data_IF_925686289857
#
_entry.id   IF_925686289857
#
_cell.length_a   1.000
_cell.length_b   1.000
_cell.length_c   1.000
_cell.angle_alpha   90.00
_cell.angle_beta   90.00
_cell.angle_gamma   90.00
#
_symmetry.space_group_name_H-M   'P 1'
#
loop_
_entity.id
_entity.type
_entity.pdbx_description
1 polymer ?
#
# COMPACT_ATOMS: atom_id res chain seq x y z
N UNK A 1 -2.34 -4.17 -28.57
CA UNK A 1 -2.67 -3.56 -26.93
C UNK A 1 -1.30 -4.73 -25.97
N UNK A 2 -0.07 -4.08 -25.76
CA UNK A 2 1.05 -4.80 -24.98
C UNK A 2 0.09 -4.98 -23.44
N UNK A 3 0.22 -6.15 -22.73
CA UNK A 3 -0.30 -6.37 -21.35
C UNK A 3 0.10 -5.06 -20.67
N UNK A 4 0.86 -4.43 -20.68
CA UNK A 4 1.52 -3.44 -19.33
C UNK A 4 0.27 -2.76 -19.81
N UNK A 5 0.35 -1.91 -21.44
CA UNK A 5 -0.71 -0.71 -21.39
C UNK A 5 -2.11 -1.09 -21.37
N UNK A 6 -2.37 -2.37 -21.20
CA UNK A 6 -4.12 -3.13 -20.68
C UNK A 6 -3.66 -2.63 -18.84
N UNK A 7 -3.41 -3.03 -18.81
CA UNK A 7 -3.17 -2.87 -17.04
C UNK A 7 -2.83 -1.10 -16.80
N UNK A 8 -2.50 -0.53 -17.40
CA UNK A 8 -2.36 0.79 -16.51
C UNK A 8 -3.55 1.31 -17.39
N UNK A 9 -4.08 1.25 -18.29
CA UNK A 9 -5.37 1.88 -19.26
C UNK A 9 -6.60 1.50 -18.21
N UNK A 10 -6.43 0.25 -17.75
CA UNK A 10 -7.43 -0.22 -16.80
C UNK A 10 -7.12 -0.22 -15.70
N UNK A 11 -6.41 1.12 -14.79
CA UNK A 11 -6.48 1.12 -13.40
C UNK A 11 -6.27 2.87 -13.38
N UNK A 12 -6.22 3.51 -14.94
CA UNK A 12 -5.76 4.80 -14.55
C UNK A 12 -6.55 5.77 -13.79
N UNK A 13 -8.20 5.32 -14.00
CA UNK A 13 -9.05 5.86 -13.10
C UNK A 13 -9.66 5.61 -11.45
N UNK A 14 -8.96 4.89 -11.19
CA UNK A 14 -8.94 3.94 -9.61
C UNK A 14 -7.59 4.69 -9.59
N UNK A 15 -6.79 5.75 -9.46
CA UNK A 15 -5.84 6.42 -9.13
C UNK A 15 -6.53 7.69 -8.54
N UNK A 16 -6.84 7.66 -7.55
CA UNK A 16 -8.19 9.13 -7.17
C UNK A 16 -7.23 10.51 -7.03
N UNK A 17 -5.99 10.58 -6.65
CA UNK A 17 -5.28 11.74 -6.27
C UNK A 17 -3.62 10.85 -6.31
N UNK A 18 -2.95 12.20 -6.33
CA UNK A 18 -1.49 12.15 -6.48
C UNK A 18 -0.85 13.09 -5.49
N UNK A 19 -0.11 13.22 -4.69
CA UNK A 19 0.54 14.38 -4.11
C UNK A 19 1.85 14.82 -4.83
N UNK A 20 2.40 15.67 -5.57
CA UNK A 20 3.13 16.49 -6.03
C UNK A 20 4.40 17.24 -5.33
N UNK A 21 5.32 17.12 -5.58
CA UNK A 21 6.38 18.47 -5.77
C UNK A 21 5.74 20.32 -5.96
N UNK A 22 4.69 19.79 -7.09
CA UNK A 22 3.92 21.36 -7.27
C UNK A 22 2.38 20.93 -7.24
N UNK A 23 1.79 20.27 -6.19
CA UNK A 23 0.53 20.14 -4.93
C UNK A 23 1.04 18.79 -3.89
N UNK A 24 1.24 19.36 -3.06
CA UNK A 24 2.03 18.95 -2.10
C UNK A 24 0.70 18.63 -1.00
N UNK A 25 -0.76 19.18 -1.05
CA UNK A 25 -1.37 19.16 -0.19
C UNK A 25 -2.73 18.40 -0.91
N UNK A 26 -3.33 17.61 0.00
CA UNK A 26 -4.19 17.25 -1.36
C UNK A 26 -5.58 17.91 -1.37
N UNK A 27 -6.22 17.99 -2.17
CA UNK A 27 -7.55 18.87 -2.30
C UNK A 27 -8.48 18.42 -1.88
N UNK A 28 -9.30 19.21 -0.92
CA UNK A 28 -10.43 19.10 -0.30
C UNK A 28 -11.62 18.26 -1.11
N UNK A 29 -11.34 18.28 -2.53
CA UNK A 29 -11.95 17.89 -3.56
C UNK A 29 -11.75 16.28 -3.72
N UNK A 30 -10.59 16.10 -3.71
CA UNK A 30 -9.91 14.24 -3.34
C UNK A 30 -10.30 13.76 -2.46
N UNK A 31 -10.04 14.07 -1.03
CA UNK A 31 -10.16 14.01 0.36
C UNK A 31 -11.72 13.52 0.00
N UNK A 32 -12.88 14.38 -0.74
CA UNK A 32 -14.64 13.61 -0.54
C UNK A 32 -14.42 12.61 -1.11
N UNK A 33 -13.83 12.88 -2.83
CA UNK A 33 -13.89 11.64 -3.14
C UNK A 33 -13.41 10.02 -2.66
N UNK A 34 -12.36 10.61 -1.82
CA UNK A 34 -11.78 9.17 -1.30
C UNK A 34 -12.18 9.17 -0.25
N UNK A 35 -13.20 9.60 0.49
CA UNK A 35 -13.99 9.20 2.26
C UNK A 35 -15.87 8.34 1.57
N UNK A 36 -15.93 9.17 0.10
CA UNK A 36 -16.92 8.22 -0.51
C UNK A 36 -17.12 6.71 -0.75
N UNK A 37 -15.27 6.29 -1.05
CA UNK A 37 -15.56 4.89 -0.96
C UNK A 37 -15.48 4.09 0.19
N UNK A 38 -15.83 4.80 0.99
CA UNK A 38 -15.77 4.42 1.78
C UNK A 38 -15.33 3.01 2.94
N UNK A 39 -13.84 3.12 2.79
CA UNK A 39 -12.54 2.46 2.77
C UNK A 39 -12.61 2.07 4.33
N UNK A 40 -12.09 0.55 4.45
CA UNK A 40 -11.92 -0.18 5.55
C UNK A 40 -10.67 0.21 5.77
N UNK A 41 -9.49 0.47 5.11
CA UNK A 41 -8.05 0.93 5.64
C UNK A 41 -7.64 1.57 4.38
N UNK A 42 -5.96 2.21 4.52
CA UNK A 42 -5.55 2.61 4.28
C UNK A 42 -4.18 1.83 3.89
N UNK A 43 -3.81 1.46 2.85
CA UNK A 43 -2.92 -0.03 3.06
C UNK A 43 -1.42 0.71 2.36
N UNK A 44 -0.56 0.82 3.49
CA UNK A 44 0.55 1.69 2.95
C UNK A 44 1.88 0.62 2.38
N UNK A 45 1.99 0.52 0.93
CA UNK A 45 3.08 -0.23 0.86
C UNK A 45 4.51 0.20 1.08
N UNK A 46 5.45 -0.81 1.39
CA UNK A 46 6.83 -0.82 1.71
C UNK A 46 7.47 -0.53 0.86
N UNK A 47 9.16 0.29 0.74
CA UNK A 47 9.81 1.26 0.06
C UNK A 47 11.32 1.11 0.36
N UNK A 48 11.85 0.47 1.85
CA UNK A 48 12.63 0.14 1.95
C UNK A 48 13.18 1.16 3.45
N UNK A 49 13.92 0.90 4.07
CA UNK A 49 14.85 1.54 5.06
C UNK A 49 16.27 2.07 4.89
N UNK A 50 16.61 3.09 5.24
CA UNK A 50 18.25 3.28 5.45
C UNK A 50 19.06 2.43 6.76
N UNK A 51 18.41 2.15 7.65
CA UNK A 51 18.39 1.67 9.11
C UNK A 51 17.43 1.01 9.86
N UNK A 52 17.81 0.67 10.91
CA UNK A 52 17.01 0.10 12.05
C UNK A 52 16.19 1.37 12.66
N UNK A 53 15.75 2.34 11.79
CA UNK A 53 14.59 3.51 12.21
C UNK A 53 14.32 4.65 11.74
N UNK A 54 15.09 4.31 10.45
CA UNK A 54 14.46 5.14 9.14
C UNK A 54 14.02 5.16 7.94
N UNK A 55 12.78 5.40 7.56
CA UNK A 55 12.39 4.94 6.24
C UNK A 55 13.04 5.63 4.81
N UNK A 56 13.32 4.98 3.80
CA UNK A 56 13.85 5.58 2.81
C UNK A 56 12.94 7.06 2.59
N UNK A 57 13.64 7.88 1.48
CA UNK A 57 12.54 8.63 1.29
C UNK A 57 10.96 8.83 0.62
N UNK A 58 11.41 7.68 -0.04
CA UNK A 58 9.82 7.08 -0.73
C UNK A 58 8.87 6.30 0.29
N UNK A 59 9.62 5.75 1.43
CA UNK A 59 8.88 4.98 2.38
C UNK A 59 7.99 6.10 3.09
N UNK A 60 9.11 6.98 3.22
CA UNK A 60 8.52 8.09 4.25
C UNK A 60 7.44 9.06 3.36
N UNK A 61 7.43 9.43 2.61
CA UNK A 61 6.25 9.73 1.70
C UNK A 61 4.99 8.94 1.82
N UNK A 62 5.06 7.78 1.56
CA UNK A 62 4.13 6.86 1.50
C UNK A 62 3.44 6.97 3.09
N UNK A 63 4.05 7.07 3.87
CA UNK A 63 3.49 7.14 5.44
C UNK A 63 3.29 8.59 5.67
N UNK A 64 3.63 9.49 5.58
CA UNK A 64 3.15 10.61 5.51
C UNK A 64 1.73 10.81 4.91
N UNK A 65 1.81 10.45 3.95
CA UNK A 65 0.59 10.52 2.71
C UNK A 65 -0.73 9.50 3.27
N UNK A 66 -0.37 8.07 4.38
CA UNK A 66 -0.99 7.23 4.44
C UNK A 66 -1.37 8.16 5.89
N UNK A 67 -1.01 8.96 6.47
CA UNK A 67 -1.06 9.23 7.89
C UNK A 67 -1.95 10.63 7.82
N UNK A 68 -1.59 11.47 6.40
CA UNK A 68 -2.52 12.46 6.55
C UNK A 68 -3.95 11.91 6.36
N UNK A 69 -4.31 10.84 5.50
CA UNK A 69 -5.10 10.24 4.87
C UNK A 69 -6.19 9.74 6.24
N UNK A 70 -5.52 9.19 6.76
CA UNK A 70 -5.82 8.87 8.30
C UNK A 70 -6.24 9.66 9.04
N UNK A 71 -6.08 11.07 9.25
CA UNK A 71 -6.26 12.04 10.10
C UNK A 71 -7.27 13.01 9.41
N UNK A 72 -7.57 12.69 8.18
CA UNK A 72 -8.65 13.40 7.53
C UNK A 72 -9.85 12.56 7.22
N UNK A 73 -9.63 11.25 7.93
CA UNK A 73 -10.56 10.59 8.41
C UNK A 73 -11.42 9.74 6.71
N UNK A 74 -10.28 9.55 5.64
CA UNK A 74 -10.51 8.88 4.74
C UNK A 74 -10.41 7.16 4.75
N UNK A 75 -9.96 6.58 5.97
CA UNK A 75 -10.34 5.24 6.64
C UNK A 75 -10.00 5.20 7.84
N UNK A 76 -11.30 4.30 8.27
CA UNK A 76 -10.56 4.45 9.53
C UNK A 76 -9.43 3.79 10.55
N UNK A 77 -8.73 2.81 9.61
CA UNK A 77 -7.80 2.11 9.56
C UNK A 77 -6.48 1.91 8.78
N UNK A 78 -4.84 1.77 9.38
CA UNK A 78 -3.88 1.83 8.39
C UNK A 78 -3.41 0.52 8.84
N UNK A 79 -3.02 0.34 7.44
CA UNK A 79 -2.44 -1.54 7.32
C UNK A 79 -1.16 -1.36 6.43
N UNK A 80 -0.08 -1.60 7.32
CA UNK A 80 1.39 -1.54 7.13
C UNK A 80 1.82 -2.90 6.31
N UNK A 81 2.11 -2.76 5.18
CA UNK A 81 2.74 -3.75 4.26
C UNK A 81 3.68 -3.97 3.73
N UNK A 82 5.16 -5.02 4.42
CA UNK A 82 6.00 -4.60 3.65
C UNK A 82 6.92 -6.21 3.88
N UNK A 83 8.57 -6.16 3.64
CA UNK A 83 8.65 -7.74 3.36
C UNK A 83 9.47 -7.89 4.88
N UNK A 84 9.53 -8.56 5.75
CA UNK A 84 10.26 -8.96 6.62
C UNK A 84 10.76 -10.21 6.82
N UNK A 85 10.84 -10.78 5.57
CA UNK A 85 11.72 -12.29 5.33
C UNK A 85 13.39 -12.65 5.56
N UNK A 86 13.43 -11.56 6.70
CA UNK A 86 14.67 -11.87 7.07
C UNK A 86 14.89 -11.34 8.33
N UNK A 87 15.31 -12.08 9.42
CA UNK A 87 15.15 -11.71 10.89
C UNK A 87 16.17 -10.01 10.71
N UNK A 88 17.23 -9.75 10.31
CA UNK A 88 17.30 -7.98 10.24
C UNK A 88 16.62 -6.98 9.33
N UNK A 89 15.27 -7.42 8.93
CA UNK A 89 14.56 -6.38 8.40
C UNK A 89 13.60 -6.33 9.39
N UNK A 90 13.58 -4.44 9.55
CA UNK A 90 12.64 -4.05 10.56
C UNK A 90 11.89 -3.33 9.84
N UNK A 91 11.54 -3.25 8.48
CA UNK A 91 10.55 -2.64 8.04
C UNK A 91 9.50 -1.97 8.44
N UNK A 92 8.67 -3.04 8.70
CA UNK A 92 7.27 -2.88 9.07
C UNK A 92 7.19 -2.29 10.54
N UNK A 93 8.35 -2.27 11.80
CA UNK A 93 8.50 -1.59 13.13
C UNK A 93 8.95 -0.32 13.02
N UNK A 94 9.80 -0.33 12.05
CA UNK A 94 10.26 1.14 11.37
C UNK A 94 8.70 2.03 10.95
N UNK A 95 7.91 1.33 10.21
CA UNK A 95 6.50 2.00 9.63
C UNK A 95 5.99 2.33 11.21
N UNK A 96 5.38 1.16 11.80
CA UNK A 96 4.75 1.21 12.95
C UNK A 96 5.06 2.21 13.70
N UNK A 97 6.59 2.17 13.99
CA UNK A 97 6.68 3.20 14.94
C UNK A 97 7.20 4.59 14.68
N UNK A 98 7.05 5.05 13.10
CA UNK A 98 7.00 6.09 12.23
C UNK A 98 5.48 6.84 12.67
N UNK A 99 4.25 5.47 11.97
CA UNK A 99 2.76 5.83 12.29
C UNK A 99 2.46 6.67 13.98
N UNK A 100 2.75 5.79 15.08
CA UNK A 100 2.97 5.74 16.26
C UNK A 100 3.41 7.28 16.64
N UNK A 101 4.64 7.50 16.52
CA UNK A 101 5.12 8.84 16.91
C UNK A 101 4.61 9.79 15.90
N UNK A 102 3.69 9.98 14.99
CA UNK A 102 2.44 10.60 14.32
C UNK A 102 0.77 10.92 15.27
N UNK A 103 0.78 9.96 15.85
CA UNK A 103 -0.44 10.17 16.89
C UNK A 103 -1.43 9.25 16.51
N UNK A 104 -1.05 8.45 15.74
CA UNK A 104 -2.02 7.44 15.23
C UNK A 104 -2.15 6.33 16.22
N UNK A 105 -3.89 6.24 17.26
CA UNK A 105 -3.88 5.49 18.00
C UNK A 105 -2.99 3.21 17.57
N UNK A 106 -2.72 3.21 18.30
CA UNK A 106 -2.24 1.78 18.03
C UNK A 106 -3.47 0.84 17.83
N UNK A 107 -4.56 0.57 18.25
CA UNK A 107 -5.48 -0.48 17.42
C UNK A 107 -5.81 -0.13 16.70
N UNK A 108 -5.56 1.25 15.98
CA UNK A 108 -6.17 1.79 14.35
C UNK A 108 -4.27 1.79 13.55
N UNK A 109 -3.76 1.30 13.76
CA UNK A 109 -2.82 0.43 12.75
C UNK A 109 -2.19 -1.12 12.21
N UNK A 110 -2.47 -1.73 11.67
CA UNK A 110 -2.44 -3.45 11.32
C UNK A 110 -1.35 -3.62 10.84
N UNK A 111 -0.41 -4.38 11.27
CA UNK A 111 1.03 -4.83 10.46
C UNK A 111 1.20 -5.98 9.81
N UNK A 112 1.39 -6.04 8.27
CA UNK A 112 2.06 -7.06 7.84
C UNK A 112 2.93 -7.44 7.40
N UNK A 113 3.34 -8.24 7.79
CA UNK A 113 5.00 -8.58 8.05
C UNK A 113 5.43 -9.80 7.08
N UNK A 114 4.31 -10.24 6.28
CA UNK A 114 4.71 -10.85 5.36
C UNK A 114 4.19 -10.85 3.19
N UNK A 115 3.88 -9.40 3.72
CA UNK A 115 4.29 -8.30 2.44
C UNK A 115 5.33 -8.83 1.46
N UNK A 116 5.69 -9.84 1.48
CA UNK A 116 6.82 -10.27 0.63
C UNK A 116 6.97 -9.64 -1.42
N UNK A 117 5.72 -9.42 -1.78
CA UNK A 117 5.30 -9.01 -3.02
C UNK A 117 4.21 -8.41 -2.92
N UNK A 118 3.71 -7.41 -3.97
CA UNK A 118 2.89 -6.74 -4.24
C UNK A 118 1.16 -7.96 -3.69
N UNK A 119 2.03 -9.10 -5.00
CA UNK A 119 0.81 -10.03 -4.72
C UNK A 119 0.15 -10.08 -3.32
N UNK A 120 1.40 -10.66 -2.45
CA UNK A 120 1.22 -11.06 -1.40
C UNK A 120 0.44 -9.81 -0.72
N UNK A 121 0.79 -9.07 -0.57
CA UNK A 121 -0.02 -7.47 0.17
C UNK A 121 -1.40 -7.62 -0.10
N UNK A 122 -1.68 -7.84 -1.20
CA UNK A 122 -3.04 -7.28 -1.52
C UNK A 122 -3.94 -8.83 -1.59
N UNK A 123 -3.02 -9.95 -1.77
CA UNK A 123 -3.82 -11.60 -1.41
C UNK A 123 -3.99 -10.99 0.51
N UNK A 124 -2.94 -10.72 1.14
CA UNK A 124 -3.20 -10.42 2.60
C UNK A 124 -4.29 -9.69 3.07
N UNK A 125 -4.19 -8.60 2.55
CA UNK A 125 -4.73 -7.18 3.22
C UNK A 125 -6.98 -7.89 2.69
N UNK A 126 -6.96 -8.84 1.71
CA UNK A 126 -8.05 -9.32 1.72
C UNK A 126 -8.20 -10.92 2.26
N UNK A 127 -7.22 -11.60 2.26
CA UNK A 127 -7.72 -13.07 3.44
C UNK A 127 -7.06 -12.96 4.73
N UNK A 128 -6.36 -12.28 4.89
CA UNK A 128 -5.37 -12.23 6.55
C UNK A 128 -6.22 -10.87 6.42
N UNK A 129 -6.24 -10.05 6.75
CA UNK A 129 -7.46 -8.87 7.57
C UNK A 129 -8.58 -8.13 6.60
N UNK A 130 -9.03 -9.34 5.73
CA UNK A 130 -10.24 -8.86 5.88
C UNK A 130 -11.20 -7.92 5.18
N UNK A 131 -9.91 -7.08 4.61
CA UNK A 131 -10.24 -6.07 4.36
C UNK A 131 -11.42 -6.35 2.39
N UNK A 132 -11.73 -5.45 2.30
CA UNK A 132 -12.96 -5.68 1.01
C UNK A 132 -12.41 -4.07 0.18
N UNK A 133 -12.48 -2.98 0.69
CA UNK A 133 -12.09 -1.93 0.60
C UNK A 133 -10.82 -1.30 0.96
N UNK A 134 -9.64 -0.79 -0.15
CA UNK A 134 -8.74 -0.40 0.37
C UNK A 134 -8.56 0.87 -0.28
N UNK A 135 -7.41 2.06 0.79
CA UNK A 135 -7.18 2.87 -0.66
C UNK A 135 -5.58 2.00 -0.64
N UNK A 136 -5.30 2.13 -0.89
CA UNK A 136 -3.38 1.92 -1.77
C UNK A 136 -2.50 2.79 -1.89
N UNK A 137 -1.58 3.53 -0.86
CA UNK A 137 -0.48 4.15 -0.81
C UNK A 137 0.64 3.69 -1.39
N UNK A 138 1.17 3.99 -3.07
CA UNK A 138 2.37 4.38 -2.72
C UNK A 138 2.99 4.75 -4.04
N UNK A 139 3.94 5.10 -4.99
CA UNK A 139 3.70 5.81 -5.94
C UNK A 139 3.07 5.66 -6.99
N UNK A 140 2.57 6.36 -8.46
CA UNK A 140 1.51 5.97 -9.36
C UNK A 140 2.49 5.16 -10.73
N UNK A 141 3.93 5.14 -10.48
CA UNK A 141 4.36 4.15 -11.17
C UNK A 141 4.20 2.50 -10.50
N UNK A 142 3.96 2.68 -9.66
CA UNK A 142 3.71 1.30 -8.95
C UNK A 142 2.15 0.63 -8.35
N UNK A 143 1.85 1.97 -8.66
CA UNK A 143 -0.04 1.69 -8.50
C UNK A 143 -0.78 0.89 -9.37
N UNK A 144 -0.39 1.28 -10.28
CA UNK A 144 -0.99 0.36 -11.64
C UNK A 144 -0.86 -0.64 -11.32
N UNK A 145 0.07 -1.95 -10.98
CA UNK A 145 0.31 -3.21 -11.01
C UNK A 145 -0.46 -3.41 -9.35
N UNK A 146 -0.06 -2.75 -8.22
CA UNK A 146 -1.44 -2.99 -7.37
C UNK A 146 -2.94 -3.08 -7.15
N UNK A 147 -3.25 -1.97 -7.81
CA UNK A 147 -4.80 -2.15 -8.33
C UNK A 147 -5.40 -2.94 -9.06
N UNK A 148 -4.41 -3.60 -10.17
CA UNK A 148 -4.90 -4.58 -10.77
C UNK A 148 -5.07 -6.13 -9.97
N UNK A 149 -3.57 -5.85 -8.96
CA UNK A 149 -4.08 -7.18 -8.59
C UNK A 149 -5.05 -7.68 -7.45
N UNK A 150 -5.14 -5.94 -6.79
CA UNK A 150 -6.56 -6.03 -5.71
C UNK A 150 -7.78 -6.31 -6.70
N UNK A 151 -8.23 -5.93 -7.38
CA UNK A 151 -9.24 -5.78 -8.39
C UNK A 151 -8.97 -7.47 -8.95
N UNK A 152 -8.35 -8.10 -9.82
CA UNK A 152 -8.44 -9.38 -9.90
C UNK A 152 -8.34 -10.74 -8.60
N UNK A 153 -7.92 -9.92 -7.38
CA UNK A 153 -8.49 -11.00 -6.36
C UNK A 153 -10.03 -10.59 -5.39
N UNK A 154 -10.72 -9.78 -6.13
CA UNK A 154 -11.54 -9.26 -5.90
C UNK A 154 -11.99 -7.83 -4.58
N UNK A 155 -10.94 -7.52 -4.29
CA UNK A 155 -10.85 -5.66 -3.31
C UNK A 155 -11.39 -5.03 -4.53
N UNK A 156 -11.95 -3.85 -3.91
CA UNK A 156 -12.61 -2.95 -4.11
C UNK A 156 -11.41 -1.53 -3.95
N UNK A 157 -10.22 -1.44 -5.25
CA UNK A 157 -9.20 -1.11 -4.68
C UNK A 157 -9.16 0.56 -5.57
N UNK A 158 -8.70 1.28 -4.46
CA UNK A 158 -8.19 3.00 -5.27
C UNK A 158 -6.79 3.32 -4.78
N UNK A 159 -6.45 4.24 -5.48
CA UNK A 159 -4.65 4.86 -5.10
C UNK A 159 -4.94 5.73 -5.09
N UNK A 160 -4.07 6.14 -3.82
CA UNK A 160 -3.53 7.98 -3.82
C UNK A 160 -2.24 7.66 -3.69
N UNK A 161 -1.03 8.16 -5.14
CA UNK A 161 -0.09 8.53 -5.38
C UNK A 161 0.71 9.68 -4.01
N UNK A 162 2.06 8.58 -4.02
CA UNK A 162 3.08 9.92 -2.96
C UNK A 162 4.08 10.02 -4.03
N UNK A 163 3.85 10.91 -4.80
CA UNK A 163 4.96 11.29 -6.10
C UNK A 163 5.47 12.50 -5.86
N UNK A 164 5.68 12.85 -4.76
CA UNK A 164 6.80 14.55 -4.38
C UNK A 164 7.72 14.36 -4.54
N UNK A 165 8.59 13.50 -5.29
CA UNK A 165 10.12 13.48 -5.32
C UNK A 165 10.75 12.11 -7.22
N UNK A 166 10.89 12.95 -7.33
CA UNK A 166 11.72 11.90 -8.70
C UNK A 166 13.04 11.32 -7.56
N UNK A 167 13.02 9.95 -7.66
CA UNK A 167 13.70 9.39 -6.56
C UNK A 167 15.15 8.49 -7.03
N UNK A 168 16.13 8.20 -6.73
CA UNK A 168 17.66 7.91 -7.48
C UNK A 168 17.30 6.60 -8.09
N UNK A 169 17.63 6.36 -9.06
CA UNK A 169 17.23 4.63 -9.98
C UNK A 169 15.80 4.88 -10.76
N UNK A 170 14.82 6.15 -10.73
CA UNK A 170 13.73 5.82 -11.40
C UNK A 170 13.51 5.38 -12.63
N UNK A 171 14.20 5.52 -13.38
CA UNK A 171 14.25 4.78 -14.84
C UNK A 171 14.17 3.26 -14.53
N UNK A 172 15.11 2.95 -14.21
CA UNK A 172 15.60 1.07 -13.45
C UNK A 172 14.28 0.79 -12.71
N UNK A 173 13.58 1.14 -11.86
CA UNK A 173 12.03 1.20 -11.02
C UNK A 173 10.94 1.13 -12.21
N UNK A 174 10.99 1.97 -13.04
CA UNK A 174 9.46 1.67 -13.80
C UNK A 174 10.01 0.85 -15.30
N UNK A 175 11.41 0.72 -15.45
CA UNK A 175 11.38 -0.80 -16.31
C UNK A 175 11.13 -1.76 -15.69
N UNK A 176 11.68 -2.02 -14.24
CA UNK A 176 11.43 -3.26 -13.43
C UNK A 176 9.80 -3.51 -13.57
N UNK A 177 8.99 -2.78 -13.41
CA UNK A 177 7.63 -2.38 -12.75
C UNK A 177 6.84 -3.17 -14.48
N UNK A 178 7.46 -2.35 -15.50
CA UNK A 178 6.91 -2.88 -16.61
C UNK A 178 7.33 -4.40 -16.71
N UNK A 179 8.24 -5.07 -16.19
CA UNK A 179 8.71 -6.31 -16.57
C UNK A 179 7.25 -7.17 -14.76
N UNK A 180 7.73 -6.24 -13.86
CA UNK A 180 6.53 -6.89 -12.90
C UNK A 180 5.42 -7.19 -12.92
N UNK A 181 4.82 -5.57 -13.72
CA UNK A 181 2.99 -6.10 -14.30
C UNK A 181 2.47 -7.00 -14.94
N UNK A 182 3.77 -7.33 -16.29
CA UNK A 182 3.34 -8.25 -17.36
C UNK A 182 3.48 -9.90 -16.00
N UNK A 183 4.28 -10.21 -15.37
CA UNK A 183 4.57 -11.14 -14.27
C UNK A 183 3.51 -11.63 -13.66
N UNK A 184 3.13 -10.50 -13.05
CA UNK A 184 1.84 -10.56 -11.90
C UNK A 184 0.69 -10.63 -12.67
N UNK A 185 -0.11 -10.18 -14.54
CA UNK A 185 -1.14 -10.58 -14.85
C UNK A 185 -1.11 -12.17 -15.26
N UNK A 186 -0.14 -12.94 -15.19
CA UNK A 186 -0.18 -14.15 -15.14
C UNK A 186 -0.15 -15.01 -13.67
N UNK A 187 0.17 -14.29 -13.16
CA UNK A 187 -0.06 -15.19 -11.20
C UNK A 187 -1.19 -15.08 -11.17
N UNK A 188 -2.05 -13.52 -11.39
CA UNK A 188 -3.47 -13.30 -10.42
C UNK A 188 -4.47 -14.36 -11.45
N UNK A 189 -4.25 -14.93 -12.58
CA UNK A 189 -4.64 -16.12 -13.16
C UNK A 189 -5.31 -17.46 -12.27
N UNK A 190 -3.89 -17.79 -11.96
CA UNK A 190 -3.76 -18.93 -11.00
C UNK A 190 -4.22 -18.25 -9.92
N UNK A 191 -4.25 -16.90 -9.24
CA UNK A 191 -5.15 -16.96 -7.70
C UNK A 191 -4.13 -18.05 -6.57
N UNK A 192 -2.97 -17.80 -6.35
CA UNK A 192 -2.18 -18.64 -5.34
C UNK A 192 -2.37 -18.21 -4.39
N UNK A 193 -2.11 -18.79 -3.55
CA UNK A 193 -2.38 -18.56 -1.56
C UNK A 193 -1.29 -17.56 -1.83
N UNK A 194 -1.15 -16.65 -0.33
CA UNK A 194 0.37 -15.78 -0.25
C UNK A 194 1.65 -16.90 0.21
N UNK A 195 2.31 -16.75 0.15
CA UNK A 195 3.64 -17.31 0.24
C UNK A 195 3.64 -17.80 1.91
N UNK A 196 3.35 -16.47 2.65
CA UNK A 196 2.91 -17.24 3.93
C UNK A 196 1.52 -17.28 4.20
N UNK A 197 1.02 -17.59 5.12
CA UNK A 197 -0.29 -18.39 5.67
C UNK A 197 -0.05 -17.14 6.98
N UNK A 198 -1.55 -17.19 7.44
CA UNK A 198 -1.32 -16.51 8.72
C UNK A 198 -3.05 -16.52 9.55
N UNK A 199 -3.03 -16.30 10.77
CA UNK A 199 -4.38 -15.96 11.60
C UNK A 199 -5.04 -14.89 10.79
N UNK A 200 -6.32 -15.03 10.39
CA UNK A 200 -7.45 -14.23 10.34
C UNK A 200 -6.99 -13.08 11.25
N UNK A 201 -6.74 -11.88 11.38
CA UNK A 201 -6.69 -10.52 11.92
C UNK A 201 -7.51 -9.30 11.19
N UNK A 202 -9.05 -9.70 10.96
CA UNK A 202 -9.91 -8.78 10.66
C UNK A 202 -9.67 -7.44 10.88
N UNK A 203 -9.56 -6.13 10.46
CA UNK A 203 -9.09 -4.77 9.67
C UNK A 203 -9.99 -4.03 11.24
N UNK A 204 -11.58 -4.44 10.90
CA UNK A 204 -12.51 -4.25 12.28
C UNK A 204 -12.24 -4.25 13.46
N UNK A 205 -11.05 -4.83 14.01
CA UNK A 205 -10.63 -5.40 15.29
C UNK A 205 -9.45 -4.25 15.34
N UNK A 206 -8.60 -4.87 16.96
CA UNK A 206 -7.25 -3.53 17.14
C UNK A 206 -6.25 -4.23 16.44
N UNK A 207 -5.75 -3.76 15.58
CA UNK A 207 -4.06 -3.74 15.19
C UNK A 207 -3.24 -3.89 15.92
N UNK A 208 -3.23 -3.63 17.25
CA UNK A 208 -2.77 -4.16 18.40
C UNK A 208 -1.87 -5.49 18.14
N UNK A 209 -2.52 -6.74 17.94
CA UNK A 209 -2.52 -8.46 17.96
C UNK A 209 -1.26 -8.56 16.45
N UNK A 210 -1.59 -7.85 15.50
CA UNK A 210 -0.24 -7.45 14.61
C UNK A 210 0.75 -7.01 14.95
N UNK A 211 1.38 -6.67 15.70
CA UNK A 211 2.74 -5.23 15.98
C UNK A 211 3.28 -6.45 16.43
N UNK A 212 3.01 -7.91 16.44
CA UNK A 212 4.09 -8.58 16.88
C UNK A 212 4.18 -9.66 16.10
N UNK A 213 5.34 -9.98 15.65
CA UNK A 213 6.44 -11.06 15.19
C UNK A 213 7.35 -10.75 16.09
#
# INVERSE_FOLDING_TARGET
MTINNHIVKSQKDNILCAVTEEEPVLASSDIERLKDKGADCILVLGAGIKDDETPTPMLKDRLDLGIMLYQEGVAPKILLSGDNGTESHNEIHVMLNYVKKAGVPEEDIFCDHAGFSTYDSMYRAKDIFSAQTIIVVTQTYHEYRALYIGDELGLDVFGAASDQFTYAGQPMREIREVMARVKDYFKVMGKPESVLGGEVIPISGSGIISHGE
#
